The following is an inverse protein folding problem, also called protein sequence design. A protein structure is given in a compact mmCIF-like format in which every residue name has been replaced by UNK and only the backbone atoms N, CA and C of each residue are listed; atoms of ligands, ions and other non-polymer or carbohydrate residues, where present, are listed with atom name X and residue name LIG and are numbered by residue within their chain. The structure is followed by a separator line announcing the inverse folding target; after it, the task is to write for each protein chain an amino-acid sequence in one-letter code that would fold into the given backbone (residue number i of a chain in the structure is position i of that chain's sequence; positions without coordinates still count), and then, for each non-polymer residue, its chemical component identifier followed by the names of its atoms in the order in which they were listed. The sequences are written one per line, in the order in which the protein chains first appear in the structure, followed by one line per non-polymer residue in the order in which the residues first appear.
data_IF_841328892406
#
_entry.id   IF_841328892406
#
_cell.length_a   1.000
_cell.length_b   1.000
_cell.length_c   1.000
_cell.angle_alpha   90.00
_cell.angle_beta   90.00
_cell.angle_gamma   90.00
#
_symmetry.space_group_name_H-M   'P 1'
#
loop_
_entity.id
_entity.type
_entity.pdbx_description
1 polymer ?
#
# COMPACT_ATOMS: atom_id res chain seq x y z
N UNK A 1 -3.48 -18.34 -20.59
CA UNK A 1 -3.26 -16.77 -20.16
C UNK A 1 -3.11 -15.98 -21.39
N UNK A 2 -4.03 -14.45 -21.05
CA UNK A 2 -3.55 -13.82 -22.34
C UNK A 2 -2.19 -13.98 -22.57
N UNK A 3 -2.16 -13.71 -24.27
CA UNK A 3 -0.99 -13.76 -25.03
C UNK A 3 -0.83 -12.07 -25.60
N UNK A 4 -1.36 -11.48 -25.51
CA UNK A 4 -1.36 -10.19 -25.76
C UNK A 4 -1.81 -8.99 -24.84
N UNK A 5 -0.93 -8.29 -24.44
CA UNK A 5 -0.86 -7.03 -23.78
C UNK A 5 -0.67 -5.81 -24.23
N UNK A 6 -1.81 -4.66 -23.91
CA UNK A 6 -1.43 -3.29 -24.36
C UNK A 6 -1.26 -2.43 -22.94
N UNK A 7 -0.60 -1.98 -22.94
CA UNK A 7 -0.05 -0.64 -21.72
C UNK A 7 -0.36 1.12 -22.44
N UNK A 8 -0.64 1.74 -21.82
CA UNK A 8 -1.24 2.70 -22.10
C UNK A 8 -0.38 4.00 -21.03
N UNK A 9 0.52 4.27 -20.82
CA UNK A 9 1.00 5.36 -19.98
C UNK A 9 0.30 6.53 -19.97
N UNK A 10 -0.43 7.05 -18.55
CA UNK A 10 -1.26 7.55 -18.60
C UNK A 10 -0.99 9.34 -19.10
N UNK A 11 0.55 9.32 -18.65
CA UNK A 11 1.05 11.02 -19.13
C UNK A 11 1.64 11.04 -20.96
N UNK A 12 1.71 9.51 -21.22
CA UNK A 12 2.13 9.18 -22.66
C UNK A 12 3.88 9.30 -22.61
N UNK A 13 4.41 9.18 -20.98
CA UNK A 13 5.74 9.02 -21.51
C UNK A 13 6.36 7.87 -20.45
N UNK A 14 7.49 6.90 -20.80
CA UNK A 14 7.33 5.27 -20.27
C UNK A 14 8.75 4.98 -20.43
N UNK A 15 9.14 4.74 -19.52
CA UNK A 15 10.64 3.70 -19.16
C UNK A 15 10.29 2.16 -19.12
N UNK A 16 11.32 1.29 -20.17
CA UNK A 16 11.28 0.07 -20.51
C UNK A 16 12.73 -0.12 -19.69
N UNK A 17 12.97 -0.51 -18.78
CA UNK A 17 13.91 -1.25 -18.08
C UNK A 17 14.11 -2.73 -17.94
N UNK A 18 15.48 -2.96 -18.53
CA UNK A 18 15.76 -4.54 -18.43
C UNK A 18 16.41 -5.25 -16.90
N UNK A 19 15.98 -5.65 -16.02
CA UNK A 19 16.48 -5.32 -14.63
C UNK A 19 17.37 -6.44 -14.78
N UNK A 20 17.39 -7.41 -15.59
CA UNK A 20 18.74 -8.62 -15.80
C UNK A 20 19.71 -8.06 -16.18
N UNK A 21 19.70 -6.89 -17.56
CA UNK A 21 20.95 -6.45 -17.94
C UNK A 21 21.09 -5.19 -17.14
N UNK A 22 20.35 -4.64 -16.09
CA UNK A 22 20.20 -3.25 -15.35
C UNK A 22 20.35 -1.73 -16.53
N UNK A 23 19.84 -1.77 -17.53
CA UNK A 23 19.63 -0.87 -18.33
C UNK A 23 18.17 -0.15 -19.31
N UNK A 24 18.19 0.61 -19.41
CA UNK A 24 17.19 1.19 -20.37
C UNK A 24 16.81 0.69 -21.66
N UNK A 25 16.00 0.11 -21.61
CA UNK A 25 15.71 -0.47 -23.46
C UNK A 25 14.96 0.49 -23.93
N UNK A 26 13.91 1.67 -23.28
CA UNK A 26 13.48 2.35 -24.40
C UNK A 26 12.93 3.54 -23.34
N UNK A 27 13.49 5.03 -23.29
CA UNK A 27 12.56 6.27 -22.66
C UNK A 27 12.40 7.33 -23.62
N UNK A 28 10.89 7.48 -23.41
CA UNK A 28 10.27 8.51 -24.12
C UNK A 28 8.74 8.15 -24.35
N UNK A 29 8.40 9.06 -25.16
CA UNK A 29 6.78 9.38 -25.65
C UNK A 29 6.39 7.81 -26.29
N UNK A 30 5.14 6.80 -25.65
CA UNK A 30 4.58 6.15 -26.02
C UNK A 30 3.37 6.40 -25.69
N UNK A 31 2.56 6.80 -26.64
CA UNK A 31 0.70 6.36 -26.68
C UNK A 31 0.43 4.78 -26.45
N UNK A 32 0.80 4.18 -26.83
CA UNK A 32 0.68 2.37 -26.64
C UNK A 32 1.91 1.50 -26.77
N UNK A 33 2.09 0.49 -25.84
CA UNK A 33 3.06 -0.41 -25.78
C UNK A 33 2.09 -1.71 -26.08
N UNK A 34 2.64 -2.71 -26.96
CA UNK A 34 2.07 -3.78 -26.87
C UNK A 34 3.58 -4.77 -26.90
N UNK A 35 3.01 -5.53 -25.87
CA UNK A 35 3.50 -7.08 -25.30
C UNK A 35 2.93 -8.24 -25.95
N UNK A 36 3.11 -9.09 -26.50
CA UNK A 36 2.92 -10.21 -26.99
C UNK A 36 4.03 -11.15 -26.43
N UNK A 37 3.36 -12.08 -25.88
CA UNK A 37 3.86 -13.53 -25.79
C UNK A 37 4.35 -14.29 -27.22
N UNK A 38 5.76 -15.12 -27.29
CA UNK A 38 6.35 -15.82 -28.09
C UNK A 38 6.00 -17.48 -28.10
N UNK A 39 6.27 -18.18 -29.16
CA UNK A 39 6.95 -19.60 -28.45
C UNK A 39 8.62 -19.45 -28.19
N UNK A 40 8.58 -20.20 -27.22
CA UNK A 40 10.29 -20.43 -26.89
C UNK A 40 10.15 -19.94 -25.67
N UNK A 41 9.26 -19.23 -25.05
CA UNK A 41 9.12 -18.51 -23.73
C UNK A 41 10.40 -16.91 -23.56
N UNK A 42 9.60 -16.32 -24.98
CA UNK A 42 9.94 -14.90 -25.43
C UNK A 42 8.81 -14.06 -25.55
N UNK A 43 9.20 -12.82 -25.24
CA UNK A 43 7.56 -11.79 -25.88
C UNK A 43 8.33 -10.66 -26.17
N UNK A 44 7.72 -10.24 -27.57
CA UNK A 44 7.90 -9.18 -28.28
C UNK A 44 7.54 -7.70 -27.76
N UNK A 45 7.78 -6.38 -27.19
CA UNK A 45 7.89 -5.82 -27.27
C UNK A 45 7.83 -4.52 -28.16
N UNK A 46 6.08 -4.12 -28.54
CA UNK A 46 5.92 -2.92 -29.48
C UNK A 46 5.55 -1.83 -29.31
N UNK A 47 6.00 -0.28 -29.25
CA UNK A 47 6.40 0.60 -28.91
C UNK A 47 5.36 1.57 -29.97
N UNK A 48 4.16 2.23 -29.96
CA UNK A 48 3.66 2.97 -31.02
C UNK A 48 3.51 2.01 -31.81
N UNK A 49 2.15 0.94 -32.09
CA UNK A 49 2.41 0.18 -33.34
C UNK A 49 3.49 0.29 -34.64
N UNK A 50 4.47 -0.24 -34.08
CA UNK A 50 5.92 0.02 -34.76
C UNK A 50 7.08 0.91 -35.15
N UNK A 51 7.10 1.86 -34.33
CA UNK A 51 8.09 3.02 -34.17
C UNK A 51 8.87 2.02 -33.40
N UNK A 52 9.46 1.06 -32.71
CA UNK A 52 10.45 0.64 -32.85
C UNK A 52 9.94 -0.90 -32.01
N UNK A 53 10.75 -2.02 -32.01
CA UNK A 53 9.97 -3.59 -31.81
C UNK A 53 11.68 -4.21 -30.96
N UNK A 54 11.15 -4.97 -30.21
CA UNK A 54 11.71 -5.83 -28.95
C UNK A 54 11.86 -7.10 -28.98
N UNK A 55 12.67 -8.24 -28.75
CA UNK A 55 12.36 -9.53 -28.10
C UNK A 55 13.57 -9.47 -26.92
N UNK A 56 12.68 -9.97 -25.93
CA UNK A 56 13.11 -10.89 -24.89
C UNK A 56 12.70 -11.88 -23.91
N UNK A 57 13.23 -12.75 -23.16
CA UNK A 57 13.25 -13.82 -22.45
C UNK A 57 13.36 -13.63 -21.11
N UNK A 58 13.23 -12.13 -20.56
CA UNK A 58 13.52 -11.63 -19.58
C UNK A 58 12.27 -11.50 -18.83
N UNK A 59 12.29 -10.73 -17.20
CA UNK A 59 11.44 -9.72 -17.43
C UNK A 59 11.93 -8.15 -17.37
N UNK A 60 10.94 -7.51 -17.92
CA UNK A 60 10.99 -6.18 -18.09
C UNK A 60 10.14 -5.31 -16.91
N UNK A 61 10.47 -4.05 -17.01
CA UNK A 61 9.81 -2.80 -15.99
C UNK A 61 9.19 -1.98 -16.59
N UNK A 62 8.34 -1.52 -16.70
CA UNK A 62 7.39 -0.35 -17.50
C UNK A 62 7.25 0.46 -16.18
N UNK A 63 7.88 1.30 -16.13
CA UNK A 63 7.76 2.91 -15.21
C UNK A 63 7.28 3.81 -16.39
N UNK A 64 5.99 4.56 -15.77
CA UNK A 64 5.75 5.53 -16.31
C UNK A 64 6.50 7.08 -15.50
N UNK A 65 6.59 8.00 -16.34
CA UNK A 65 7.62 9.18 -15.97
C UNK A 65 6.72 9.98 -15.16
N UNK A 66 7.06 9.80 -13.85
CA UNK A 66 6.23 11.17 -12.82
C UNK A 66 5.75 10.10 -11.88
N UNK A 67 5.55 8.55 -12.40
CA UNK A 67 4.74 7.75 -11.63
C UNK A 67 3.13 7.98 -11.28
N UNK A 68 2.57 8.56 -12.78
CA UNK A 68 1.48 8.05 -12.56
C UNK A 68 0.80 7.08 -13.09
N UNK A 69 -0.91 6.81 -13.07
CA UNK A 69 -1.58 5.79 -13.10
C UNK A 69 -0.65 4.86 -14.91
N UNK A 70 -0.68 3.39 -14.74
CA UNK A 70 -0.29 2.72 -16.16
C UNK A 70 -1.88 2.09 -16.08
N UNK A 71 -2.33 2.42 -17.67
CA UNK A 71 -3.20 1.49 -18.08
C UNK A 71 -2.88 0.46 -18.77
N UNK A 72 -3.47 -0.86 -18.08
CA UNK A 72 -2.98 -2.03 -19.10
C UNK A 72 -4.44 -2.47 -19.37
N UNK A 73 -4.92 -2.84 -20.92
CA UNK A 73 -5.74 -3.41 -21.36
C UNK A 73 -5.41 -4.90 -21.64
N UNK A 74 -5.89 -5.88 -21.77
CA UNK A 74 -5.84 -6.99 -21.78
C UNK A 74 -6.54 -8.06 -22.25
N UNK A 75 -6.08 -8.43 -23.54
CA UNK A 75 -6.91 -9.36 -24.93
C UNK A 75 -7.13 -10.45 -24.50
N UNK A 76 -7.74 -11.02 -23.41
CA UNK A 76 -7.86 -12.67 -23.65
C UNK A 76 -9.41 -13.21 -23.72
N UNK A 77 -10.10 -13.78 -24.97
CA UNK A 77 -11.31 -14.13 -24.89
C UNK A 77 -12.36 -12.93 -24.80
N UNK A 78 -12.10 -11.32 -24.70
CA UNK A 78 -12.74 -10.24 -24.05
C UNK A 78 -12.27 -8.91 -23.64
N UNK A 79 -11.90 -8.52 -23.95
CA UNK A 79 -11.44 -6.66 -23.92
C UNK A 79 -11.55 -6.82 -22.27
N UNK A 80 -10.68 -6.55 -21.75
CA UNK A 80 -10.80 -6.36 -20.31
C UNK A 80 -9.46 -5.18 -20.08
N UNK A 81 -9.97 -3.78 -19.31
CA UNK A 81 -8.79 -2.29 -18.69
C UNK A 81 -8.66 -2.48 -17.24
N UNK A 82 -7.79 -2.36 -16.93
CA UNK A 82 -6.92 -2.41 -15.51
C UNK A 82 -6.65 -0.86 -15.80
N UNK A 83 -5.98 -0.44 -14.44
CA UNK A 83 -5.49 1.04 -14.42
C UNK A 83 -4.78 1.09 -12.76
N UNK A 84 -3.24 0.46 -12.79
CA UNK A 84 -2.62 0.67 -11.93
C UNK A 84 -1.69 1.63 -11.04
N UNK A 85 -1.44 1.63 -9.87
CA UNK A 85 -0.42 2.83 -9.83
C UNK A 85 0.88 1.87 -9.80
N UNK A 86 2.44 3.08 -9.39
CA UNK A 86 3.10 2.48 -9.84
C UNK A 86 4.00 1.54 -11.14
N UNK A 87 4.65 0.43 -11.40
CA UNK A 87 5.22 0.03 -12.38
C UNK A 87 4.38 -1.16 -12.62
N UNK A 88 4.87 -1.90 -13.85
CA UNK A 88 4.62 -3.32 -13.55
C UNK A 88 5.37 -3.44 -14.44
N UNK A 89 6.23 -4.64 -13.97
CA UNK A 89 7.05 -5.74 -14.36
C UNK A 89 6.13 -6.84 -14.98
N UNK A 90 6.81 -6.94 -16.17
CA UNK A 90 6.29 -8.14 -17.05
C UNK A 90 6.94 -9.18 -17.82
N UNK A 91 6.61 -10.94 -17.44
CA UNK A 91 7.72 -11.91 -18.31
C UNK A 91 7.29 -12.62 -18.97
N UNK A 92 7.63 -13.18 -19.48
CA UNK A 92 7.01 -14.11 -20.25
C UNK A 92 7.04 -15.92 -19.45
N UNK A 93 6.18 -16.32 -19.36
CA UNK A 93 6.10 -17.77 -18.87
C UNK A 93 5.16 -19.01 -19.89
N UNK A 94 5.52 -19.85 -19.61
CA UNK A 94 5.02 -21.24 -20.87
C UNK A 94 3.48 -20.66 -20.88
N UNK A 95 3.24 -20.59 -22.12
CA UNK A 95 1.56 -20.28 -22.94
C UNK A 95 1.43 -18.99 -21.80
N UNK A 96 2.00 -17.80 -21.99
CA UNK A 96 1.77 -16.17 -21.35
C UNK A 96 2.58 -15.58 -21.82
N UNK A 97 1.78 -14.51 -20.56
CA UNK A 97 2.73 -13.53 -20.04
C UNK A 97 2.01 -13.26 -18.58
N UNK A 98 3.22 -12.96 -18.10
CA UNK A 98 2.79 -13.00 -16.14
C UNK A 98 3.43 -11.56 -15.70
N UNK A 99 2.49 -10.88 -15.10
CA UNK A 99 2.53 -9.32 -14.67
C UNK A 99 2.56 -9.07 -13.21
N UNK A 100 3.39 -8.03 -12.44
CA UNK A 100 3.99 -7.93 -11.17
C UNK A 100 3.73 -6.30 -11.22
N UNK A 101 2.46 -6.24 -10.04
CA UNK A 101 2.53 -4.62 -10.40
C UNK A 101 3.55 -4.23 -9.06
N UNK A 102 4.25 -3.12 -9.24
CA UNK A 102 5.42 -2.39 -8.21
C UNK A 102 4.81 -1.63 -7.74
N UNK A 103 4.65 -1.05 -6.59
CA UNK A 103 3.62 0.16 -6.36
C UNK A 103 4.32 0.03 -4.81
N UNK A 104 4.50 1.37 -4.38
CA UNK A 104 4.36 2.22 -3.24
C UNK A 104 3.57 1.54 -2.43
N UNK A 105 3.45 1.48 -0.44
CA UNK A 105 2.82 0.77 0.02
C UNK A 105 1.36 1.45 0.39
N UNK A 106 1.98 2.83 0.39
CA UNK A 106 0.38 3.61 0.77
C UNK A 106 -0.40 3.68 -0.11
N UNK A 107 -0.21 3.91 -1.88
CA UNK A 107 -0.61 3.84 -3.29
C UNK A 107 -1.57 1.90 -2.82
N UNK A 108 -0.90 1.04 -2.81
CA UNK A 108 -1.36 -0.25 -2.31
C UNK A 108 -2.53 -0.51 -1.89
N UNK A 109 -2.85 0.47 -0.29
CA UNK A 109 -3.52 0.20 0.59
C UNK A 109 -4.87 1.19 -0.13
N UNK A 110 -4.66 2.16 -0.40
CA UNK A 110 -6.15 2.90 -1.33
C UNK A 110 -6.84 2.18 -2.05
N UNK A 111 -6.40 0.37 -2.70
CA UNK A 111 -7.00 -0.24 -3.19
C UNK A 111 -7.43 -1.07 -2.45
N UNK A 112 -6.29 -1.67 -1.05
CA UNK A 112 -7.00 -2.46 -0.56
C UNK A 112 -8.03 -2.32 0.50
N UNK A 113 -7.65 -1.17 1.32
CA UNK A 113 -8.67 -0.62 2.54
C UNK A 113 -10.20 -0.90 1.51
N UNK A 114 -10.27 -0.52 0.60
CA UNK A 114 -12.18 0.03 0.23
C UNK A 114 -12.29 -1.55 -0.50
N UNK A 115 -11.29 -2.56 -0.90
CA UNK A 115 -11.68 -4.02 -1.27
C UNK A 115 -11.85 -4.25 0.06
N UNK A 116 -11.42 -4.31 1.38
CA UNK A 116 -11.28 -5.59 2.18
C UNK A 116 -13.00 -4.77 3.55
N UNK A 117 -13.21 -3.54 3.50
CA UNK A 117 -14.07 -3.10 4.60
C UNK A 117 -15.16 -2.52 3.73
N UNK A 118 -16.34 -2.04 4.46
CA UNK A 118 -17.53 -1.54 3.78
C UNK A 118 -17.18 0.07 3.49
N UNK A 119 -17.15 0.36 2.19
CA UNK A 119 -17.29 1.31 1.57
C UNK A 119 -17.37 3.05 2.18
N UNK A 120 -18.66 3.45 3.25
CA UNK A 120 -19.12 3.68 3.63
C UNK A 120 -18.98 3.22 5.19
N UNK A 121 -17.44 2.28 5.96
CA UNK A 121 -17.40 2.47 7.37
C UNK A 121 -17.27 4.28 7.98
N UNK A 122 -16.85 3.68 9.68
CA UNK A 122 -16.76 4.94 10.11
C UNK A 122 -15.29 5.51 10.00
N UNK A 123 -15.00 6.76 10.03
CA UNK A 123 -13.51 7.33 9.73
C UNK A 123 -12.24 6.45 11.02
N UNK A 124 -12.95 5.74 11.86
CA UNK A 124 -11.99 4.86 13.03
C UNK A 124 -11.78 3.55 12.37
N UNK A 125 -12.94 3.30 11.55
CA UNK A 125 -12.63 1.68 11.35
C UNK A 125 -12.04 1.24 10.07
N UNK A 126 -12.21 2.51 9.49
CA UNK A 126 -11.32 2.84 8.37
C UNK A 126 -9.68 3.04 8.16
N UNK A 127 -9.41 3.83 9.27
CA UNK A 127 -8.29 3.75 9.72
C UNK A 127 -7.65 2.93 10.13
N UNK A 128 -8.27 2.22 11.49
CA UNK A 128 -8.06 0.77 12.07
C UNK A 128 -7.55 -0.70 10.94
N UNK A 129 -8.92 -0.93 10.04
CA UNK A 129 -8.50 -1.22 8.33
C UNK A 129 -7.17 -1.49 8.07
N UNK A 130 -6.79 -0.20 7.86
CA UNK A 130 -5.54 0.64 7.07
C UNK A 130 -3.95 0.19 8.26
N UNK A 131 -4.30 0.32 8.95
CA UNK A 131 -3.46 0.56 10.12
C UNK A 131 -3.45 -1.67 9.82
N UNK A 132 -3.95 -2.58 10.19
CA UNK A 132 -4.17 -3.68 9.87
C UNK A 132 -3.47 -3.94 8.97
N UNK A 133 -4.04 -3.66 7.48
CA UNK A 133 -3.63 -3.98 6.25
C UNK A 133 -2.53 -3.70 6.01
N UNK A 134 -1.63 -2.37 6.61
CA UNK A 134 -0.48 -1.73 6.16
C UNK A 134 0.36 -2.82 6.75
N UNK A 135 0.28 -3.33 8.56
CA UNK A 135 0.74 -4.39 8.86
C UNK A 135 1.33 -5.59 8.57
N UNK A 136 -0.19 -6.71 8.20
CA UNK A 136 0.06 -7.05 7.14
C UNK A 136 1.14 -7.39 5.98
N UNK A 137 0.54 -6.61 5.08
CA UNK A 137 1.32 -6.35 4.35
C UNK A 137 2.79 -6.05 4.54
N UNK A 138 3.41 -5.61 5.44
CA UNK A 138 4.94 -5.34 5.65
C UNK A 138 5.55 -6.92 6.72
N UNK A 139 4.32 -7.60 7.46
CA UNK A 139 4.75 -8.77 7.97
C UNK A 139 5.01 -10.14 6.92
N UNK A 140 3.87 -9.95 5.97
CA UNK A 140 3.90 -10.66 4.49
C UNK A 140 4.96 -10.87 3.76
N UNK A 141 5.87 -9.34 3.94
CA UNK A 141 6.50 -9.30 2.35
C UNK A 141 7.65 -10.25 1.70
N UNK A 142 7.99 -11.20 2.45
CA UNK A 142 8.78 -12.41 1.76
C UNK A 142 7.94 -13.45 1.73
N UNK A 143 6.43 -13.45 2.13
CA UNK A 143 5.78 -14.68 1.65
C UNK A 143 5.88 -15.58 0.34
N UNK A 144 5.68 -14.82 -1.13
CA UNK A 144 5.87 -15.09 -1.99
C UNK A 144 7.39 -15.43 -2.80
N UNK A 145 8.90 -14.66 -2.09
CA UNK A 145 9.72 -14.29 -2.15
C UNK A 145 11.03 -15.13 -2.58
N UNK A 146 10.67 -16.33 -2.62
CA UNK A 146 11.23 -17.46 -2.95
C UNK A 146 11.11 -18.10 -4.72
N UNK A 147 10.63 -18.72 -4.57
CA UNK A 147 10.30 -19.71 -5.77
C UNK A 147 9.22 -18.66 -7.29
N UNK A 148 8.68 -17.77 -6.43
CA UNK A 148 7.47 -16.73 -6.89
C UNK A 148 7.75 -15.08 -7.77
N UNK A 149 9.03 -14.64 -6.97
CA UNK A 149 9.15 -14.05 -7.67
C UNK A 149 8.45 -12.52 -7.43
N UNK A 150 7.39 -12.44 -6.33
CA UNK A 150 6.64 -11.62 -5.65
C UNK A 150 6.33 -11.19 -4.28
N UNK A 151 6.04 -10.51 -3.89
CA UNK A 151 5.82 -10.46 -2.35
C UNK A 151 4.61 -10.95 -1.52
N UNK A 152 3.72 -10.27 -2.60
CA UNK A 152 1.62 -10.46 -2.17
C UNK A 152 0.83 -10.83 -3.52
N UNK A 153 0.52 -11.78 -2.83
CA UNK A 153 -0.55 -11.96 -4.18
C UNK A 153 -1.98 -11.17 -4.37
N UNK A 154 -2.76 -11.01 -5.26
CA UNK A 154 -4.18 -10.49 -5.18
C UNK A 154 -5.21 -10.98 -5.21
N UNK A 155 -5.47 -12.07 -4.41
CA UNK A 155 -7.09 -12.65 -3.62
C UNK A 155 -6.80 -12.59 -2.46
N UNK A 156 -7.77 -13.45 -2.21
CA UNK A 156 -8.46 -12.99 -0.41
C UNK A 156 -7.48 -14.08 0.67
N UNK A 157 -6.32 -14.68 0.03
CA UNK A 157 -5.15 -15.63 0.47
C UNK A 157 -4.40 -14.12 1.33
N UNK A 158 -3.71 -13.59 0.24
CA UNK A 158 -3.19 -12.26 0.78
C UNK A 158 -4.30 -11.24 0.90
N UNK A 159 -3.98 -10.17 0.29
CA UNK A 159 -5.85 -9.00 0.41
C UNK A 159 -5.74 -8.56 -0.97
N UNK A 160 -7.35 -8.60 -1.05
CA UNK A 160 -7.74 -8.12 -2.22
C UNK A 160 -7.26 -6.75 -2.90
N UNK A 161 -6.74 -6.60 -4.11
CA UNK A 161 -5.64 -5.68 -4.94
C UNK A 161 -6.92 -5.79 -6.27
N UNK A 162 -7.14 -4.65 -6.38
CA UNK A 162 -8.11 -4.22 -8.33
C UNK A 162 -7.30 -3.28 -9.03
N UNK A 163 -6.27 -2.53 -8.13
CA UNK A 163 -5.45 -1.43 -8.23
C UNK A 163 -6.98 0.00 -8.54
N UNK A 164 -7.10 0.99 -9.26
CA UNK A 164 -7.32 2.32 -9.31
C UNK A 164 -8.82 2.26 -8.94
N UNK A 165 -9.65 1.20 -9.43
CA UNK A 165 -10.80 1.02 -9.96
C UNK A 165 -12.19 1.20 -8.38
N UNK A 166 -11.09 0.68 -7.26
CA UNK A 166 -11.37 0.48 -6.01
C UNK A 166 -11.15 1.84 -5.33
N UNK A 167 -10.39 2.42 -5.96
CA UNK A 167 -10.11 3.57 -4.61
C UNK A 167 -11.91 4.63 -4.42
N UNK A 168 -11.33 4.80 -3.09
CA UNK A 168 -12.71 5.82 -2.73
C UNK A 168 -11.48 7.08 -2.04
N UNK A 169 -12.48 8.12 -1.53
CA UNK A 169 -11.73 9.46 -1.39
C UNK A 169 -11.33 8.96 0.59
N UNK A 170 -12.84 8.17 0.88
CA UNK A 170 -12.49 7.54 2.69
C UNK A 170 -11.26 7.22 3.16
N UNK A 171 -11.55 5.93 1.77
CA UNK A 171 -10.00 5.08 2.47
C UNK A 171 -8.75 5.85 1.73
N UNK A 172 -8.87 7.00 0.91
CA UNK A 172 -7.52 7.76 0.88
C UNK A 172 -7.05 8.32 1.87
N UNK A 173 -8.14 9.32 2.58
CA UNK A 173 -7.97 9.67 3.57
C UNK A 173 -7.61 9.57 5.07
N UNK A 174 -7.81 7.99 5.23
CA UNK A 174 -7.68 7.11 6.05
C UNK A 174 -6.35 6.45 6.01
N UNK A 175 -5.66 6.32 4.47
CA UNK A 175 -4.12 5.96 4.07
C UNK A 175 -3.45 7.25 4.85
N UNK A 176 -3.67 8.45 4.35
CA UNK A 176 -2.92 9.94 4.43
C UNK A 176 -3.02 9.69 6.31
N UNK A 177 -4.27 9.95 7.01
CA UNK A 177 -4.15 9.88 8.39
C UNK A 177 -3.18 8.80 8.97
N UNK A 178 -3.05 7.55 8.71
CA UNK A 178 -2.22 6.45 9.54
C UNK A 178 -1.22 6.44 8.23
N UNK A 179 -0.48 7.22 7.87
CA UNK A 179 0.70 6.97 6.40
C UNK A 179 1.44 6.66 7.70
N UNK A 180 2.40 5.52 7.47
CA UNK A 180 3.50 5.42 8.19
C UNK A 180 3.10 3.82 9.37
N UNK A 181 1.88 4.12 10.09
CA UNK A 181 1.52 3.26 11.49
C UNK A 181 0.87 2.19 11.00
N UNK A 182 2.06 1.32 11.72
CA UNK A 182 1.43 -0.13 11.88
C UNK A 182 1.38 -0.92 13.56
N UNK A 183 1.44 -2.25 13.45
CA UNK A 183 0.80 -2.68 15.06
C UNK A 183 2.43 -3.22 15.25
N UNK A 184 3.43 -3.49 15.83
CA UNK A 184 4.29 -4.27 16.44
C UNK A 184 4.16 -5.12 17.88
N UNK A 185 4.87 -6.02 17.71
CA UNK A 185 4.83 -6.99 18.67
C UNK A 185 5.76 -7.52 19.13
N UNK A 186 6.78 -7.26 20.47
CA UNK A 186 7.65 -7.30 20.98
C UNK A 186 8.66 -6.02 19.52
N UNK A 187 9.97 -6.99 18.76
CA UNK A 187 10.42 -5.69 17.67
C UNK A 187 10.22 -6.20 16.52
N UNK A 188 8.75 -6.88 16.21
CA UNK A 188 8.27 -7.30 14.80
C UNK A 188 6.96 -6.84 14.62
N UNK A 189 6.91 -6.37 13.73
CA UNK A 189 5.54 -6.39 12.42
C UNK A 189 4.18 -7.52 13.21
N UNK A 190 3.35 -6.93 13.87
CA UNK A 190 2.33 -7.90 14.58
C UNK A 190 1.60 -8.69 13.06
N UNK A 191 1.07 -9.94 14.18
CA UNK A 191 0.49 -11.01 12.70
C UNK A 191 -1.09 -9.98 12.81
N UNK A 192 -1.59 -9.19 11.45
CA UNK A 192 -2.82 -8.15 12.35
C UNK A 192 -3.74 -9.01 11.05
N UNK A 193 -3.84 -10.29 11.02
CA UNK A 193 -5.14 -10.83 10.35
C UNK A 193 -6.35 -10.35 10.72
N UNK A 194 -7.95 -10.32 10.12
CA UNK A 194 -9.02 -9.72 9.96
C UNK A 194 -9.80 -10.38 8.98
N UNK A 195 -10.96 -10.43 9.29
CA UNK A 195 -12.04 -11.20 8.74
C UNK A 195 -13.30 -10.72 8.57
N UNK A 196 -14.45 -10.94 8.01
CA UNK A 196 -15.50 -10.11 7.30
C UNK A 196 -16.61 -10.00 8.87
N UNK A 197 -16.85 -10.91 9.64
CA UNK A 197 -17.96 -10.69 10.58
C UNK A 197 -17.20 -12.01 11.68
N UNK A 198 -17.94 -11.76 12.88
CA UNK A 198 -17.00 -12.90 13.83
C UNK A 198 -18.21 -13.85 14.45
N UNK A 199 -20.02 -13.14 14.35
CA UNK A 199 -20.91 -14.00 14.28
C UNK A 199 -20.55 -13.67 16.08
N UNK A 200 -20.16 -12.90 16.95
CA UNK A 200 -20.41 -12.44 18.36
C UNK A 200 -19.07 -12.52 19.14
N UNK A 201 -18.14 -13.33 18.59
CA UNK A 201 -17.20 -13.92 19.15
C UNK A 201 -15.53 -14.10 18.38
N UNK A 202 -14.76 -13.34 18.56
CA UNK A 202 -13.37 -14.07 17.99
C UNK A 202 -12.46 -15.09 18.67
N UNK A 203 -11.67 -15.54 17.69
CA UNK A 203 -11.36 -17.13 18.05
C UNK A 203 -9.74 -17.42 17.85
N UNK A 204 -9.07 -18.21 19.12
CA UNK A 204 -8.19 -18.30 19.61
C UNK A 204 -6.99 -18.46 18.06
N UNK A 205 -5.93 -18.26 17.75
CA UNK A 205 -5.35 -18.11 16.64
C UNK A 205 -4.53 -20.13 16.82
N UNK A 206 -4.87 -20.69 17.97
CA UNK A 206 -4.19 -22.12 18.43
C UNK A 206 -5.43 -22.84 17.75
N UNK A 207 -6.67 -22.46 17.74
CA UNK A 207 -7.82 -22.97 17.01
C UNK A 207 -7.81 -23.20 15.70
N UNK A 208 -8.01 -21.40 14.88
CA UNK A 208 -7.87 -21.34 13.69
C UNK A 208 -6.93 -22.77 12.84
N UNK A 209 -5.80 -22.14 13.15
CA UNK A 209 -4.58 -22.91 12.54
C UNK A 209 -3.36 -23.64 13.14
N UNK A 210 -2.73 -24.45 13.02
CA UNK A 210 -1.71 -25.51 13.29
C UNK A 210 -0.43 -24.85 13.06
N UNK A 211 0.06 -24.30 14.48
CA UNK A 211 1.40 -23.66 14.48
C UNK A 211 1.35 -23.06 15.82
N UNK A 212 2.43 -22.44 16.03
CA UNK A 212 2.84 -21.50 17.64
C UNK A 212 2.05 -20.38 18.54
N UNK A 213 1.61 -20.82 19.17
CA UNK A 213 0.62 -19.70 19.58
C UNK A 213 1.00 -18.22 19.60
N UNK A 214 0.53 -17.46 19.12
CA UNK A 214 0.15 -15.90 18.39
C UNK A 214 -0.37 -14.97 20.01
N UNK A 215 0.41 -14.94 20.98
CA UNK A 215 -0.13 -14.01 22.04
C UNK A 215 -1.43 -13.14 21.79
N UNK A 216 -1.20 -12.17 21.04
CA UNK A 216 -2.48 -11.20 20.71
C UNK A 216 -3.31 -11.85 20.06
N UNK A 217 -3.07 -12.95 19.53
CA UNK A 217 -4.55 -13.69 18.80
C UNK A 217 -4.93 -14.33 19.25
N UNK A 218 -5.94 -13.95 20.41
CA UNK A 218 -7.14 -14.64 21.65
C UNK A 218 -8.39 -14.62 21.17
N UNK A 219 -9.05 -15.54 21.28
CA UNK A 219 -10.80 -15.94 21.90
C UNK A 219 -11.05 -14.88 22.76
N UNK A 220 -12.50 -14.18 22.62
CA UNK A 220 -12.90 -13.39 23.17
C UNK A 220 -13.87 -13.13 22.40
N UNK A 221 -14.98 -12.46 23.20
CA UNK A 221 -16.61 -11.43 23.27
C UNK A 221 -16.24 -10.91 22.29
N UNK A 222 -16.76 -10.75 21.24
CA UNK A 222 -16.74 -8.95 20.36
C UNK A 222 -17.48 -8.37 20.69
N UNK A 223 -17.07 -7.72 22.10
CA UNK A 223 -18.20 -6.82 22.81
C UNK A 223 -17.67 -6.86 24.28
N UNK A 224 -18.52 -5.86 24.88
CA UNK A 224 -18.65 -5.97 26.32
C UNK A 224 -20.00 -7.15 26.77
N UNK A 225 -19.59 -8.00 27.90
CA UNK A 225 -19.97 -8.53 28.62
C UNK A 225 -21.61 -7.99 29.31
N UNK A 226 -22.76 -8.61 28.35
CA UNK A 226 -23.96 -8.37 28.70
C UNK A 226 -24.89 -7.04 27.90
N UNK A 227 -23.56 -6.63 26.48
CA UNK A 227 -24.09 -5.56 25.50
C UNK A 227 -23.90 -6.94 24.21
N UNK A 228 -24.72 -6.48 23.43
CA UNK A 228 -24.48 -6.96 21.94
C UNK A 228 -23.54 -7.14 21.66
N UNK A 229 -22.63 -8.20 20.67
CA UNK A 229 -21.65 -7.92 20.12
C UNK A 229 -21.31 -6.70 18.82
N UNK A 230 -20.37 -6.36 18.81
CA UNK A 230 -19.79 -4.81 17.84
C UNK A 230 -20.46 -5.16 16.48
N UNK A 231 -19.70 -6.67 16.19
CA UNK A 231 -20.16 -7.31 14.27
C UNK A 231 -21.73 -7.01 14.96
N UNK A 232 -22.84 -7.21 15.56
CA UNK A 232 -24.11 -6.83 14.98
C UNK A 232 -24.86 -5.54 15.09
N UNK A 233 -23.75 -4.50 15.74
CA UNK A 233 -24.00 -3.40 15.39
C UNK A 233 -23.31 -2.60 14.00
N UNK A 234 -22.25 -3.25 13.35
CA UNK A 234 -21.69 -2.93 12.19
C UNK A 234 -22.66 -3.60 11.48
N UNK A 235 -23.36 -4.90 11.49
CA UNK A 235 -24.15 -4.96 10.75
C UNK A 235 -25.40 -4.49 10.61
N UNK A 236 -25.33 -3.47 11.31
CA UNK A 236 -26.94 -2.41 11.36
C UNK A 236 -26.18 -1.25 10.05
N UNK A 237 -25.08 -0.83 10.65
CA UNK A 237 -24.63 0.52 9.82
C UNK A 237 -24.72 -0.05 8.15
N UNK A 238 -23.66 -1.29 8.19
CA UNK A 238 -24.15 -1.80 6.46
C UNK A 238 -25.40 -1.76 5.62
N UNK A 239 -26.55 -2.25 6.47
CA UNK A 239 -28.04 -2.48 6.48
C UNK A 239 -28.21 -1.07 6.62
N UNK A 240 -28.00 -0.02 6.53
CA UNK A 240 -28.45 1.81 7.06
C UNK A 240 -29.10 1.46 7.82
N UNK A 241 -29.25 0.59 8.32
CA UNK A 241 -30.80 0.32 9.83
C UNK A 241 -30.72 1.25 11.02
N UNK A 242 -30.14 2.44 10.72
CA UNK A 242 -30.16 3.68 11.65
C UNK A 242 -31.19 3.49 12.77
N UNK A 243 -32.16 2.80 13.33
CA UNK A 243 -33.22 3.13 13.66
C UNK A 243 -33.27 2.64 15.25
N UNK A 244 -31.37 1.55 15.72
CA UNK A 244 -31.24 1.23 17.10
C UNK A 244 -30.57 2.47 17.34
N UNK A 245 -30.64 2.60 18.87
CA UNK A 245 -29.49 3.79 19.45
C UNK A 245 -28.47 3.19 19.63
N UNK A 246 -27.40 3.65 19.48
CA UNK A 246 -26.20 2.86 19.40
C UNK A 246 -25.80 3.04 21.22
N UNK A 247 -24.99 2.71 21.83
CA UNK A 247 -24.50 2.17 23.34
C UNK A 247 -23.37 2.99 23.35
N UNK A 248 -23.06 4.03 24.37
CA UNK A 248 -22.33 5.26 24.56
C UNK A 248 -21.11 4.28 24.69
N UNK A 249 -19.69 4.53 24.36
CA UNK A 249 -18.43 3.88 24.28
C UNK A 249 -18.34 3.73 26.42
N UNK A 250 -17.47 2.43 26.56
CA UNK A 250 -17.52 2.37 28.02
C UNK A 250 -15.84 3.13 27.81
N UNK A 251 -15.59 3.65 29.12
CA UNK A 251 -14.43 3.95 29.38
C UNK A 251 -13.28 2.99 29.85
N UNK A 252 -13.43 1.39 29.75
CA UNK A 252 -13.00 0.35 29.71
C UNK A 252 -13.70 -0.90 29.70
N UNK A 253 -12.86 -1.32 28.59
CA UNK A 253 -13.32 -2.86 28.21
C UNK A 253 -12.23 -4.18 28.39
N UNK A 254 -13.03 -4.78 29.46
CA UNK A 254 -12.40 -6.46 29.78
C UNK A 254 -12.34 -7.30 28.77
N UNK A 255 -11.11 -7.77 28.41
CA UNK A 255 -10.96 -8.85 27.63
C UNK A 255 -10.82 -9.89 28.43
N UNK A 256 -12.12 -10.82 28.26
CA UNK A 256 -12.04 -12.08 29.05
C UNK A 256 -11.93 -13.32 28.04
N UNK A 257 -10.67 -14.14 28.25
CA UNK A 257 -9.57 -14.94 27.11
C UNK A 257 -11.14 -16.08 27.18
N UNK A 258 -11.23 -16.99 26.27
CA UNK A 258 -12.21 -17.58 25.60
C UNK A 258 -10.87 -19.07 25.61
N UNK A 259 -11.48 -20.27 26.16
CA UNK A 259 -10.75 -21.67 25.88
C UNK A 259 -10.51 -21.71 24.07
N UNK A 260 -9.81 -21.84 23.90
CA UNK A 260 -8.63 -22.33 22.63
C UNK A 260 -9.92 -23.35 21.82
N UNK A 261 -10.28 -24.29 22.75
CA UNK A 261 -11.02 -25.52 21.89
C UNK A 261 -12.74 -24.60 21.58
N UNK A 262 -12.78 -24.00 21.54
CA UNK A 262 -14.52 -23.20 21.16
C UNK A 262 -14.72 -23.17 19.93
N UNK A 263 -14.16 -24.13 18.65
CA UNK A 263 -14.57 -24.67 17.63
C UNK A 263 -15.47 -24.84 17.27
N UNK A 264 -17.33 -24.68 18.40
CA UNK A 264 -18.13 -25.63 17.82
C UNK A 264 -19.25 -24.71 17.21
N UNK A 265 -18.98 -23.29 17.19
CA UNK A 265 -19.71 -22.37 16.98
C UNK A 265 -19.42 -21.71 15.40
N UNK A 266 -18.80 -22.70 14.03
CA UNK A 266 -18.74 -21.62 12.93
C UNK A 266 -19.64 -22.21 11.58
N UNK A 267 -20.37 -21.15 11.35
CA UNK A 267 -20.56 -21.16 9.73
C UNK A 267 -19.65 -20.92 9.00
N UNK A 268 -19.22 -21.06 7.41
CA UNK A 268 -18.43 -21.43 6.84
C UNK A 268 -18.50 -19.95 6.30
N UNK A 269 -19.36 -19.33 6.11
CA UNK A 269 -19.46 -17.96 5.19
C UNK A 269 -18.94 -16.89 6.42
N UNK A 270 -18.14 -16.58 7.28
CA UNK A 270 -18.10 -16.36 8.42
C UNK A 270 -16.00 -15.35 8.24
N UNK A 271 -15.40 -15.96 7.59
CA UNK A 271 -14.30 -16.25 7.51
C UNK A 271 -12.92 -16.80 8.83
N UNK A 272 -12.33 -16.77 8.71
CA UNK A 272 -11.34 -17.66 9.93
C UNK A 272 -11.69 -17.24 11.20
N UNK A 273 -12.08 -16.12 11.29
CA UNK A 273 -12.51 -15.46 12.85
C UNK A 273 -11.86 -15.53 14.03
N UNK A 274 -9.99 -14.77 13.07
CA UNK A 274 -9.27 -14.77 14.07
C UNK A 274 -8.62 -13.08 13.88
N UNK A 275 -8.23 -12.33 15.12
CA UNK A 275 -8.06 -11.20 15.05
C UNK A 275 -8.96 -10.04 14.68
N UNK A 276 -9.01 -9.34 14.07
CA UNK A 276 -9.98 -8.21 13.61
C UNK A 276 -11.47 -8.64 13.08
N UNK A 277 -12.73 -8.04 13.34
CA UNK A 277 -13.32 -8.34 12.94
C UNK A 277 -14.18 -7.19 12.37
N UNK A 278 -14.33 -7.03 11.00
CA UNK A 278 -14.36 -5.81 9.90
C UNK A 278 -15.83 -4.93 10.29
N UNK A 279 -16.80 -6.26 10.59
CA UNK A 279 -18.21 -5.68 11.28
C UNK A 279 -18.08 -5.26 12.29
N UNK A 280 -17.19 -5.81 13.28
CA UNK A 280 -16.80 -5.32 14.82
C UNK A 280 -15.91 -4.28 14.88
N UNK A 281 -15.14 -3.82 13.95
CA UNK A 281 -14.92 -2.56 13.98
C UNK A 281 -15.33 -1.40 13.64
N UNK A 282 -16.43 -1.65 12.27
CA UNK A 282 -17.51 -0.86 12.25
C UNK A 282 -18.30 -0.48 13.29
N UNK A 283 -18.78 -1.41 14.18
CA UNK A 283 -19.80 -1.05 15.37
C UNK A 283 -18.88 -0.26 15.90
N UNK A 284 -17.90 -0.73 16.65
CA UNK A 284 -16.95 -0.03 17.33
C UNK A 284 -16.90 1.23 17.02
N UNK A 285 -16.38 1.78 15.92
CA UNK A 285 -16.01 3.24 15.47
C UNK A 285 -17.69 4.01 15.52
N UNK A 286 -18.38 3.34 14.83
CA UNK A 286 -19.96 3.90 15.14
C UNK A 286 -20.49 4.51 16.81
N UNK A 287 -20.15 3.34 17.62
CA UNK A 287 -20.31 3.83 19.08
C UNK A 287 -19.34 5.05 19.53
N UNK A 288 -18.57 4.73 18.66
CA UNK A 288 -17.25 6.02 19.41
C UNK A 288 -16.39 5.68 19.35
N UNK A 289 -15.39 4.83 19.12
CA UNK A 289 -14.23 4.18 19.48
C UNK A 289 -12.99 4.33 18.54
N UNK A 290 -12.31 5.21 19.23
CA UNK A 290 -10.99 5.43 18.01
C UNK A 290 -10.28 4.46 17.10
N UNK A 291 -9.93 4.72 16.17
CA UNK A 291 -8.84 4.17 15.53
C UNK A 291 -7.91 2.85 16.22
N UNK A 292 -7.09 3.53 17.31
CA UNK A 292 -6.12 3.13 18.33
C UNK A 292 -6.93 1.96 19.19
N UNK A 293 -8.26 2.19 19.78
CA UNK A 293 -9.18 1.55 20.79
C UNK A 293 -9.27 0.71 19.74
N UNK A 294 -9.95 0.58 18.79
CA UNK A 294 -10.56 -0.69 18.11
C UNK A 294 -9.40 -1.57 17.52
N UNK A 295 -8.25 -1.47 17.26
CA UNK A 295 -7.13 -2.55 17.42
C UNK A 295 -6.47 -2.80 18.48
N UNK A 296 -6.42 -1.84 19.59
CA UNK A 296 -6.27 -2.31 20.74
C UNK A 296 -7.16 -3.65 21.40
N UNK A 297 -8.39 -3.81 20.83
CA UNK A 297 -9.46 -4.10 21.00
C UNK A 297 -9.16 -5.31 20.64
N UNK A 298 -8.91 -6.01 19.12
CA UNK A 298 -8.71 -7.24 18.15
C UNK A 298 -7.31 -7.83 18.84
N UNK A 299 -6.15 -6.83 18.70
CA UNK A 299 -4.95 -7.10 19.09
C UNK A 299 -4.19 -6.45 20.49
N UNK A 300 -4.53 -7.13 21.80
CA UNK A 300 -4.57 -6.72 23.09
C UNK A 300 -2.86 -6.96 23.17
N UNK A 301 -2.23 -6.40 23.61
CA UNK A 301 -0.58 -6.20 23.79
C UNK A 301 0.10 -5.73 22.12
N UNK A 302 -0.29 -5.18 21.27
CA UNK A 302 0.44 -4.73 20.51
C UNK A 302 0.52 -3.63 20.67
N UNK A 303 1.88 -2.33 20.19
CA UNK A 303 1.95 -1.46 19.97
C UNK A 303 1.82 -1.21 18.96
N UNK A 304 1.29 0.73 18.78
CA UNK A 304 1.51 1.12 17.52
C UNK A 304 3.30 2.10 17.57
N UNK A 305 3.52 1.68 16.37
CA UNK A 305 4.95 2.22 15.41
C UNK A 305 4.78 3.12 14.17
N UNK A 306 5.36 3.71 13.93
CA UNK A 306 5.50 4.45 12.88
C UNK A 306 7.19 3.87 11.63
N UNK A 307 6.85 2.88 10.53
CA UNK A 307 7.84 3.00 9.54
C UNK A 307 8.88 3.93 9.26
N UNK A 308 9.99 3.48 9.14
CA UNK A 308 10.54 4.63 8.94
C UNK A 308 11.01 3.82 7.63
N UNK A 309 10.70 4.03 6.37
CA UNK A 309 11.46 3.68 5.43
C UNK A 309 12.54 3.78 5.39
N UNK A 310 13.55 2.42 5.47
CA UNK A 310 15.06 3.10 5.20
C UNK A 310 15.31 3.27 3.67
N UNK A 311 16.09 4.63 3.71
CA UNK A 311 16.86 4.87 2.50
C UNK A 311 17.89 3.97 2.87
N UNK A 312 18.18 2.87 1.83
CA UNK A 312 19.39 2.50 1.94
C UNK A 312 20.24 3.18 1.01
N UNK A 313 21.20 3.77 1.48
CA UNK A 313 22.15 4.72 1.06
C UNK A 313 22.39 5.48 2.47
N UNK A 314 23.93 5.61 2.60
CA UNK A 314 24.86 5.74 3.70
C UNK A 314 24.74 5.25 5.17
N UNK A 315 25.96 4.58 5.50
CA UNK A 315 25.92 4.08 7.02
C UNK A 315 25.50 5.42 7.56
N UNK A 316 25.05 4.96 9.43
CA UNK A 316 24.31 6.41 9.98
C UNK A 316 25.86 7.33 10.24
N UNK A 317 26.17 8.35 9.58
CA UNK A 317 27.13 9.52 10.09
C UNK A 317 26.90 9.67 11.47
N UNK A 318 27.90 9.15 12.47
CA UNK A 318 27.44 9.08 13.71
C UNK A 318 27.83 10.87 14.18
N UNK A 319 26.51 11.22 14.42
CA UNK A 319 26.21 12.43 14.98
C UNK A 319 27.40 12.89 16.30
N UNK A 320 27.95 13.50 16.17
CA UNK A 320 28.77 13.80 17.43
C UNK A 320 27.69 14.32 18.45
N UNK A 321 28.02 13.61 19.82
CA UNK A 321 27.20 13.98 20.78
C UNK A 321 26.82 16.01 20.43
N UNK A 322 25.49 15.96 20.47
CA UNK A 322 24.91 17.49 21.11
C UNK A 322 25.56 17.47 22.97
N UNK A 323 26.47 18.50 22.52
CA UNK A 323 26.83 18.94 23.71
C UNK A 323 26.09 19.81 24.26
N UNK A 324 24.75 19.37 24.99
CA UNK A 324 24.13 20.33 25.21
C UNK A 324 25.23 21.65 26.79
N UNK A 325 25.26 22.76 26.08
CA UNK A 325 26.15 23.56 26.81
C UNK A 325 25.65 24.18 28.28
N UNK A 326 26.29 23.79 28.79
CA UNK A 326 26.03 24.60 30.55
C UNK A 326 26.03 26.03 30.28
N UNK A 327 24.69 26.89 31.26
CA UNK A 327 24.60 27.89 31.93
C UNK A 327 25.83 29.22 31.76
N UNK A 328 25.27 30.36 31.51
CA UNK A 328 26.25 31.38 30.39
C UNK A 328 27.64 31.95 31.48
N UNK A 329 28.06 31.91 31.03
CA UNK A 329 29.44 32.70 31.63
C UNK A 329 29.39 34.38 30.82
N UNK A 330 29.73 35.47 32.03
CA UNK A 330 29.29 36.86 31.79
C UNK A 330 30.17 37.83 30.78
N UNK A 331 29.54 38.47 29.83
CA UNK A 331 29.82 39.32 28.60
C UNK A 331 31.19 39.93 28.37
N UNK A 332 32.01 40.07 27.06
CA UNK A 332 32.66 41.22 26.96
C UNK A 332 32.27 41.43 25.67
N UNK A 333 32.03 42.39 25.24
CA UNK A 333 31.62 43.39 24.67
C UNK A 333 31.67 43.56 23.19
N UNK A 334 30.79 43.91 21.92
CA UNK A 334 30.92 44.51 20.49
C UNK A 334 31.08 43.93 19.41
N UNK A 335 30.61 43.71 18.41
CA UNK A 335 29.54 45.09 17.77
C UNK A 335 28.40 44.45 16.80
N UNK A 336 27.34 45.33 16.66
CA UNK A 336 25.77 44.61 15.53
C UNK A 336 26.89 45.29 14.24
N UNK A 337 26.24 44.80 13.39
CA UNK A 337 26.15 45.10 12.16
C UNK A 337 24.84 44.50 11.35
N UNK A 338 23.57 45.57 11.29
CA UNK A 338 22.61 45.18 10.49
C UNK A 338 22.22 44.85 8.93
N UNK A 339 21.13 44.50 8.33
CA UNK A 339 21.25 43.54 7.26
C UNK A 339 20.86 44.72 5.96
N UNK A 340 21.68 44.32 4.80
CA UNK A 340 21.43 45.78 3.96
C UNK A 340 19.89 45.65 3.54
N UNK A 341 19.77 46.58 2.34
CA UNK A 341 18.21 47.54 2.02
C UNK A 341 18.22 46.81 0.94
N UNK A 342 17.00 46.40 -0.13
CA UNK A 342 16.15 46.21 -1.09
C UNK A 342 16.45 47.31 -2.76
N UNK A 343 17.87 48.07 -2.31
CA UNK A 343 18.35 48.68 -3.27
C UNK A 343 19.38 48.24 -4.08
N UNK A 344 19.89 47.16 -4.02
CA UNK A 344 20.71 46.61 -4.52
C UNK A 344 20.47 45.89 -5.94
N UNK A 345 19.08 45.46 -6.19
CA UNK A 345 18.50 44.66 -6.96
C UNK A 345 18.23 45.71 -8.42
N UNK A 346 18.56 46.48 -8.56
CA UNK A 346 18.54 47.81 -9.65
C UNK A 346 19.87 47.68 -10.58
N UNK A 347 21.13 47.09 -9.63
CA UNK A 347 21.99 47.57 -10.50
C UNK A 347 22.25 46.24 -11.49
N UNK A 348 22.03 45.07 -11.29
CA UNK A 348 22.68 44.43 -12.31
C UNK A 348 21.24 44.07 -13.85
N UNK A 349 20.90 44.89 -13.74
CA UNK A 349 20.29 45.70 -15.31
C UNK A 349 20.81 46.23 -15.77
N UNK A 350 22.26 46.23 -16.81
CA UNK A 350 22.11 46.84 -17.88
C UNK A 350 23.86 46.15 -18.14
N UNK A 351 23.96 45.50 -19.56
CA UNK A 351 24.92 44.98 -19.49
C UNK A 351 25.12 43.36 -19.60
N UNK A 352 24.54 42.68 -20.23
CA UNK A 352 24.93 41.52 -21.31
C UNK A 352 24.33 40.82 -22.60
N UNK A 353 25.01 41.15 -23.62
CA UNK A 353 24.29 40.67 -24.73
C UNK A 353 23.47 39.53 -25.08
N UNK A 354 22.64 39.37 -25.93
CA UNK A 354 22.12 38.70 -26.76
C UNK A 354 22.72 36.74 -26.70
N UNK A 355 22.48 35.58 -25.86
CA UNK A 355 22.45 34.09 -26.24
C UNK A 355 20.83 34.07 -26.25
N UNK A 356 20.72 33.67 -27.24
CA UNK A 356 19.11 32.69 -27.29
C UNK A 356 20.23 31.31 -27.19
N UNK A 357 19.87 30.60 -25.71
CA UNK A 357 19.64 29.08 -25.25
C UNK A 357 18.72 28.80 -25.37
N UNK A 358 17.96 28.12 -26.55
CA UNK A 358 17.07 27.20 -26.85
C UNK A 358 17.35 25.96 -25.70
N UNK A 359 17.00 26.10 -24.56
CA UNK A 359 17.15 24.94 -23.48
C UNK A 359 15.76 23.87 -24.15
N UNK A 360 15.89 23.11 -25.20
CA UNK A 360 15.07 22.10 -25.37
C UNK A 360 14.36 21.64 -24.63
N UNK A 361 13.12 21.27 -24.48
CA UNK A 361 12.31 20.47 -23.49
C UNK A 361 13.58 19.47 -23.02
N UNK A 362 14.11 18.96 -23.76
CA UNK A 362 14.86 17.21 -23.38
C UNK A 362 16.00 17.98 -22.35
N UNK A 363 16.71 19.40 -22.41
CA UNK A 363 17.42 19.70 -21.76
C UNK A 363 16.74 19.87 -20.07
N UNK A 364 15.57 20.11 -19.97
CA UNK A 364 14.95 20.16 -18.91
C UNK A 364 14.12 18.41 -18.67
N UNK A 365 13.92 17.96 -19.61
CA UNK A 365 14.12 16.47 -19.18
C UNK A 365 15.21 15.35 -18.48
N UNK A 366 16.34 15.77 -19.30
CA UNK A 366 17.58 15.45 -18.98
C UNK A 366 18.16 15.99 -17.38
N UNK A 367 17.52 16.87 -17.20
CA UNK A 367 17.68 17.75 -15.54
C UNK A 367 16.60 16.92 -14.31
N UNK A 368 15.45 16.22 -15.25
CA UNK A 368 14.28 15.55 -14.32
C UNK A 368 15.20 14.22 -14.41
N UNK A 369 15.45 13.88 -15.41
CA UNK A 369 16.46 12.45 -15.49
C UNK A 369 18.06 12.30 -14.53
N UNK A 370 18.85 13.28 -14.75
CA UNK A 370 19.61 13.45 -14.09
C UNK A 370 19.49 13.85 -12.40
N UNK A 371 18.38 14.31 -11.98
CA UNK A 371 18.29 14.52 -10.26
C UNK A 371 18.23 13.29 -9.87
N UNK A 372 18.29 11.97 -10.63
CA UNK A 372 17.84 10.28 -10.26
C UNK A 372 19.14 10.17 -9.31
N UNK A 373 19.94 10.67 -8.74
CA UNK A 373 20.37 10.16 -7.52
C UNK A 373 19.34 10.28 -6.64
N UNK A 374 18.91 9.66 -5.82
CA UNK A 374 18.69 8.45 -4.78
C UNK A 374 17.56 9.45 -4.15
N UNK A 375 16.60 10.05 -4.40
CA UNK A 375 15.55 10.89 -3.36
C UNK A 375 14.11 10.23 -3.80
N UNK A 376 13.27 9.12 -3.71
CA UNK A 376 12.55 8.71 -2.90
C UNK A 376 12.68 7.35 -2.05
N UNK A 377 12.94 7.72 -0.71
CA UNK A 377 12.15 6.86 0.39
C UNK A 377 11.25 6.03 -0.06
N UNK A 378 11.46 4.97 -0.55
CA UNK A 378 10.04 3.96 -0.69
C UNK A 378 10.71 2.98 -0.74
N UNK A 379 10.49 2.04 0.28
CA UNK A 379 10.20 0.17 0.21
C UNK A 379 9.50 -0.04 -0.62
N UNK A 380 10.12 -0.63 -2.26
CA UNK A 380 9.12 -0.56 -3.79
C UNK A 380 8.50 -2.08 -3.20
N UNK A 381 7.24 -2.12 -3.50
CA UNK A 381 6.59 -3.62 -3.35
C UNK A 381 6.12 -4.30 -4.69
N UNK A 382 6.51 -5.40 -4.75
CA UNK A 382 6.04 -6.50 -6.01
C UNK A 382 4.50 -7.08 -5.30
N UNK A 383 3.79 -6.92 -6.25
CA UNK A 383 2.20 -7.57 -5.75
C UNK A 383 2.06 -8.50 -7.53
N UNK A 384 1.47 -9.77 -6.97
CA UNK A 384 1.40 -10.40 -7.94
C UNK A 384 -0.13 -10.36 -8.94
N UNK A 385 -0.40 -10.74 -10.19
CA UNK A 385 -1.35 -10.52 -10.73
C UNK A 385 -1.87 -11.29 -11.49
N UNK A 386 -2.65 -12.03 -11.60
CA UNK A 386 -3.13 -13.26 -13.20
C UNK A 386 -4.03 -12.59 -13.79
N UNK A 387 -4.34 -11.71 -15.09
CA UNK A 387 -5.33 -11.45 -15.98
C UNK A 387 -6.25 -12.32 -16.26
N UNK A 388 -6.27 -13.55 -16.05
CA UNK A 388 -7.33 -14.55 -16.77
C UNK A 388 -8.21 -14.77 -15.49
N UNK A 389 -7.93 -14.29 -14.22
CA UNK A 389 -8.64 -14.51 -12.71
C UNK A 389 -8.23 -12.95 -11.83
N UNK A 390 -8.53 -11.74 -12.29
CA UNK A 390 -8.69 -10.80 -11.31
C UNK A 390 -8.99 -10.73 -10.26
N UNK A 391 -8.46 -11.19 -9.09
CA UNK A 391 -9.05 -11.38 -7.95
C UNK A 391 -10.43 -11.41 -8.24
N UNK A 392 -11.28 -12.75 -8.71
CA UNK A 392 -12.29 -12.19 -8.76
C UNK A 392 -13.33 -12.89 -7.85
N UNK A 393 -13.44 -12.21 -6.61
CA UNK A 393 -14.59 -12.84 -5.75
C UNK A 393 -15.95 -12.76 -6.47
N UNK A 394 -15.78 -14.57 -6.99
CA UNK A 394 -17.06 -14.85 -7.49
C UNK A 394 -18.50 -15.02 -6.26
N UNK A 395 -17.99 -13.96 -5.42
CA UNK A 395 -18.78 -14.34 -4.11
C UNK A 395 -19.28 -12.78 -3.57
N UNK A 396 -19.94 -12.09 -4.25
CA UNK A 396 -20.86 -10.84 -3.18
C UNK A 396 -22.22 -11.03 -4.14
N UNK A 397 -22.87 -12.16 -3.16
CA UNK A 397 -24.19 -11.86 -2.84
C UNK A 397 -24.12 -13.12 -0.85
#
# INVERSE_FOLDING_TARGET
MPTTWKIEPSTGFIEIFDEKKKQSVYSGKAAQIVISAMKGGKMKVAVDERKSLYYFSNELLFSPVGRPPINLKVSSGGKKSYSYRGSLAVSPQKGGLRGVNIVDIEDYLKSVVPSEIYNRAPDAAQQAQTIAARTYAVRNLKRHSGSENFQLCDKVHCQVYSGIAREIKLATKAVKETNGKILIYGSEPANTVYHSNCGGYIIDSRAAWKGSPVPYLLGHYDGVSGQKPFCQYGKLIKQNQKTEKLPKPQTSITISKMNAQSKKATHKSFGHRVGMCQDGAIGMAAIGYNARQVLAFYYPGTKMATMNYAVNGSEPVETPPIVVAAAPRPAQQVSLVAPPNPTQINALRRNSKTVQSNRSIKDTLKQIAASRNDSAATSLRKIFWTPGQPGISRSIY
#
